data_IF_838740608347
#
_entry.id   IF_838740608347
#
_cell.length_a   1.000
_cell.length_b   1.000
_cell.length_c   1.000
_cell.angle_alpha   90.00
_cell.angle_beta   90.00
_cell.angle_gamma   90.00
#
_symmetry.space_group_name_H-M   'P 1'
#
loop_
_entity.id
_entity.type
_entity.pdbx_description
1 polymer ?
#
# COMPACT_ATOMS: atom_id res chain seq x y z
N UNK A 1 3.13 11.15 21.32
CA UNK A 1 1.20 11.19 20.56
C UNK A 1 1.13 10.26 19.39
N UNK A 2 0.70 8.85 18.84
CA UNK A 2 0.69 8.57 17.90
C UNK A 2 -0.82 8.81 16.92
N UNK A 3 -0.28 9.55 15.65
CA UNK A 3 -1.21 9.57 14.82
C UNK A 3 -1.17 8.88 13.73
N UNK A 4 -1.83 7.81 13.19
CA UNK A 4 -1.70 7.52 12.15
C UNK A 4 -3.07 6.79 11.89
N UNK A 5 -3.14 6.51 10.20
CA UNK A 5 -4.85 5.90 9.68
C UNK A 5 -4.53 4.24 10.71
N UNK A 6 -5.80 3.82 10.31
CA UNK A 6 -5.44 2.94 11.13
C UNK A 6 -6.87 1.41 10.14
N UNK A 7 -7.07 0.43 10.14
CA UNK A 7 -7.52 -0.57 10.29
C UNK A 7 -9.04 -0.10 10.55
N UNK A 8 -10.73 -0.33 10.48
CA UNK A 8 -11.59 -0.26 10.84
C UNK A 8 -11.68 -1.31 11.92
N UNK A 9 -11.01 -2.05 11.98
CA UNK A 9 -11.03 -2.83 13.74
C UNK A 9 -10.06 -2.14 14.94
N UNK A 10 -9.24 -1.17 14.28
CA UNK A 10 -8.28 -1.10 15.13
C UNK A 10 -8.79 -0.80 16.56
N UNK A 11 -9.99 0.39 16.84
CA UNK A 11 -10.56 1.14 17.92
C UNK A 11 -11.39 -0.30 18.70
N UNK A 12 -12.01 -0.96 18.15
CA UNK A 12 -12.31 -2.25 19.05
C UNK A 12 -11.59 -2.64 19.80
N UNK A 13 -9.92 -3.42 18.80
CA UNK A 13 -9.54 -4.01 19.35
C UNK A 13 -8.75 -3.22 20.81
N UNK A 14 -8.39 -2.14 20.56
CA UNK A 14 -8.00 -1.04 21.63
C UNK A 14 -8.91 -1.11 22.53
N UNK A 15 -10.27 -1.25 22.62
CA UNK A 15 -11.35 -1.11 24.03
C UNK A 15 -11.48 -2.61 24.27
N UNK A 16 -11.20 -3.46 23.49
CA UNK A 16 -11.02 -4.92 24.26
C UNK A 16 -10.21 -5.48 25.02
N UNK A 17 -8.82 -4.26 24.67
CA UNK A 17 -7.48 -4.12 25.68
C UNK A 17 -7.65 -3.43 26.91
N UNK A 18 -9.13 -2.40 26.95
CA UNK A 18 -9.23 -1.71 28.25
C UNK A 18 -8.48 -0.52 28.25
N UNK A 19 -8.31 -0.05 26.80
CA UNK A 19 -7.90 1.27 26.57
C UNK A 19 -8.99 2.39 25.75
N UNK A 20 -8.77 3.39 26.19
CA UNK A 20 -9.72 4.09 25.37
C UNK A 20 -9.65 4.95 23.91
N UNK A 21 -9.53 4.23 22.74
CA UNK A 21 -9.37 5.42 21.50
C UNK A 21 -9.79 6.40 21.44
N UNK A 22 -8.97 7.52 21.25
CA UNK A 22 -9.88 8.44 20.19
C UNK A 22 -9.32 8.77 18.48
N UNK A 23 -10.39 8.12 18.25
CA UNK A 23 -10.19 8.73 16.06
C UNK A 23 -11.55 9.12 16.03
N UNK A 24 -10.99 10.05 14.98
CA UNK A 24 -12.43 10.18 14.05
C UNK A 24 -12.36 9.47 12.36
N UNK A 25 -13.32 9.87 11.80
CA UNK A 25 -13.73 9.51 10.86
C UNK A 25 -13.56 10.56 9.46
N UNK A 26 -12.45 10.20 8.21
CA UNK A 26 -11.95 10.99 7.53
C UNK A 26 -12.77 11.58 6.14
N UNK A 27 -13.26 12.49 6.32
CA UNK A 27 -14.34 12.80 5.55
C UNK A 27 -13.86 13.36 3.75
N UNK A 28 -13.03 14.19 4.11
CA UNK A 28 -12.23 14.99 3.22
C UNK A 28 -11.87 13.71 1.86
N UNK A 29 -12.23 13.45 0.96
CA UNK A 29 -11.49 12.36 -0.43
C UNK A 29 -10.20 12.83 -0.13
N UNK A 30 -9.57 13.97 -0.41
CA UNK A 30 -7.95 14.88 -0.61
C UNK A 30 -7.54 14.12 0.68
N UNK A 31 -8.00 14.61 1.98
CA UNK A 31 -7.10 14.00 3.30
C UNK A 31 -6.78 12.68 2.96
N UNK A 32 -7.75 12.01 3.04
CA UNK A 32 -7.88 10.54 3.20
C UNK A 32 -6.75 10.18 2.19
N UNK A 33 -6.75 10.49 0.56
CA UNK A 33 -6.04 9.96 -0.47
C UNK A 33 -4.19 10.40 0.10
N UNK A 34 -4.33 11.76 0.81
CA UNK A 34 -2.67 11.88 1.55
C UNK A 34 -2.48 10.87 2.28
N UNK A 35 -2.84 10.79 3.47
CA UNK A 35 -2.91 9.51 4.75
C UNK A 35 -2.77 8.46 3.92
N UNK A 36 -3.60 8.08 3.01
CA UNK A 36 -3.07 6.75 2.93
C UNK A 36 -2.16 6.80 1.81
N UNK A 37 -1.46 7.56 0.95
CA UNK A 37 -0.10 7.19 0.62
C UNK A 37 1.04 7.29 1.78
N UNK A 38 0.89 8.19 3.18
CA UNK A 38 1.29 8.39 4.68
C UNK A 38 1.58 6.49 4.84
N UNK A 39 0.30 6.47 4.96
CA UNK A 39 0.15 4.91 5.36
C UNK A 39 0.79 3.74 4.51
N UNK A 40 0.91 3.98 3.54
CA UNK A 40 1.94 2.71 2.36
C UNK A 40 3.25 3.05 2.63
N UNK A 41 4.34 4.57 2.98
CA UNK A 41 5.35 4.82 3.22
C UNK A 41 5.56 4.18 4.59
N UNK A 42 4.36 4.03 5.45
CA UNK A 42 4.61 3.38 6.92
C UNK A 42 4.81 1.73 6.61
N UNK A 43 3.75 1.48 5.88
CA UNK A 43 3.77 -0.08 5.71
C UNK A 43 4.99 -0.84 5.30
N UNK A 44 5.29 -0.06 4.25
CA UNK A 44 6.78 -0.38 3.59
C UNK A 44 8.04 -0.58 4.38
N UNK A 45 8.00 1.13 5.37
CA UNK A 45 9.38 0.69 6.09
C UNK A 45 9.48 -0.41 7.43
N UNK A 46 8.00 -0.75 7.64
CA UNK A 46 7.99 -1.48 8.73
C UNK A 46 8.64 -3.02 7.95
N UNK A 47 7.80 -3.41 6.73
CA UNK A 47 8.39 -4.56 6.29
C UNK A 47 10.29 -4.25 5.57
N UNK A 48 10.43 -2.94 5.42
CA UNK A 48 12.31 -3.18 5.13
C UNK A 48 12.99 -3.38 5.93
N UNK A 49 12.21 -2.70 7.75
CA UNK A 49 12.70 -2.62 8.99
C UNK A 49 12.36 -4.64 9.62
N UNK A 50 11.22 -5.01 9.59
CA UNK A 50 11.16 -6.07 9.93
C UNK A 50 11.33 -7.37 9.48
N UNK A 51 11.32 -7.17 8.03
CA UNK A 51 10.90 -8.61 7.44
C UNK A 51 9.92 -9.57 7.01
N UNK A 52 8.86 -9.09 8.14
CA UNK A 52 7.77 -9.85 8.19
C UNK A 52 6.86 -9.89 7.21
N UNK A 53 6.32 -10.88 6.64
CA UNK A 53 5.55 -11.21 6.12
C UNK A 53 3.84 -10.59 6.39
N UNK A 54 3.96 -10.51 7.26
CA UNK A 54 2.23 -9.72 7.65
C UNK A 54 2.45 -8.23 7.26
N UNK A 55 3.39 -7.47 7.60
CA UNK A 55 3.49 -6.22 7.19
C UNK A 55 3.30 -6.11 5.58
N UNK A 56 3.36 -6.77 4.61
CA UNK A 56 2.81 -7.43 3.32
C UNK A 56 1.64 -7.37 3.13
N UNK A 57 0.99 -7.62 3.96
CA UNK A 57 -0.52 -7.70 4.16
C UNK A 57 -1.48 -6.27 4.40
N UNK A 58 -0.24 -5.24 5.08
CA UNK A 58 -0.67 -4.08 5.70
C UNK A 58 -0.81 -3.25 4.01
N UNK A 59 0.29 -3.50 3.52
CA UNK A 59 1.20 -3.07 1.65
C UNK A 59 -0.32 -3.07 1.18
N UNK A 60 -0.78 -4.82 1.36
CA UNK A 60 -1.62 -4.85 -0.27
C UNK A 60 -2.87 -4.12 0.34
N UNK A 61 -3.92 -4.12 1.83
CA UNK A 61 -4.65 -3.49 1.83
C UNK A 61 -4.69 -1.74 1.65
N UNK A 62 -3.84 -1.48 1.83
CA UNK A 62 -3.39 0.35 1.58
C UNK A 62 -3.76 0.30 0.15
N UNK A 63 -3.18 -0.55 -0.72
CA UNK A 63 -2.84 -0.82 -2.34
C UNK A 63 -4.54 -0.59 -2.61
N UNK A 64 -5.14 -1.30 -2.07
CA UNK A 64 -6.40 -2.06 -2.35
C UNK A 64 -7.70 -0.39 -2.00
N UNK A 65 -7.09 0.27 -0.74
CA UNK A 65 -7.28 1.06 -0.67
C UNK A 65 -7.28 2.55 -1.59
N UNK A 66 -6.44 2.69 -2.19
CA UNK A 66 -5.82 3.79 -2.84
C UNK A 66 -6.67 3.31 -4.61
N UNK A 67 -6.37 1.98 -4.96
CA UNK A 67 -7.26 2.22 -6.13
C UNK A 67 -8.58 2.00 -5.81
N UNK A 68 -9.57 1.74 -5.41
CA UNK A 68 -10.96 2.15 -4.84
C UNK A 68 -10.92 3.66 -4.85
N UNK A 69 -9.84 4.72 -4.14
CA UNK A 69 -10.04 6.15 -3.88
C UNK A 69 -9.40 6.83 -5.77
N UNK A 70 -8.73 6.01 -6.14
CA UNK A 70 -8.69 6.71 -7.90
C UNK A 70 -10.04 6.06 -8.28
N UNK A 71 -10.87 5.61 -8.13
CA UNK A 71 -12.12 5.21 -9.02
C UNK A 71 -12.12 3.79 -9.96
N UNK A 72 -11.08 3.29 -9.47
CA UNK A 72 -11.01 1.92 -10.08
C UNK A 72 -11.32 0.55 -9.59
N UNK A 73 -11.71 -0.27 -9.90
CA UNK A 73 -12.19 -1.33 -9.74
C UNK A 73 -11.00 -2.62 -9.14
N UNK A 74 -11.28 -3.54 -8.66
CA UNK A 74 -10.17 -4.33 -8.36
C UNK A 74 -10.06 -5.30 -9.45
N UNK A 75 -10.93 -5.81 -10.14
CA UNK A 75 -10.70 -6.61 -11.47
C UNK A 75 -9.99 -5.70 -12.61
N UNK A 76 -10.48 -4.09 -12.65
CA UNK A 76 -9.88 -3.46 -13.75
C UNK A 76 -8.26 -3.30 -13.60
N UNK A 77 -8.20 -3.15 -12.11
CA UNK A 77 -6.53 -3.02 -11.62
C UNK A 77 -5.57 -4.20 -11.89
N UNK A 78 -6.61 -5.69 -11.70
CA UNK A 78 -5.29 -6.73 -11.55
C UNK A 78 -5.57 -7.16 -13.32
N UNK A 79 -6.33 -6.20 -14.03
CA UNK A 79 -6.33 -6.91 -15.36
C UNK A 79 -5.19 -5.84 -16.29
N UNK A 80 -5.22 -4.62 -15.82
CA UNK A 80 -3.58 -3.39 -16.06
C UNK A 80 -2.72 -3.99 -15.43
N UNK A 81 -2.58 -4.96 -14.36
CA UNK A 81 -1.23 -5.41 -13.62
C UNK A 81 -0.91 -6.97 -14.32
N UNK A 82 -1.93 -7.23 -14.85
CA UNK A 82 -1.05 -8.72 -15.72
C UNK A 82 -1.58 -8.28 -17.62
N UNK A 83 -1.57 -7.35 -17.90
CA UNK A 83 -1.10 -6.69 -19.29
C UNK A 83 0.48 -6.09 -19.41
N UNK A 84 0.07 -5.07 -17.95
CA UNK A 84 2.02 -4.82 -17.92
C UNK A 84 2.98 -5.91 -17.42
N UNK A 85 2.59 -7.24 -17.02
CA UNK A 85 3.25 -8.20 -16.47
C UNK A 85 3.38 -8.96 -18.10
N UNK A 86 2.80 -9.15 -19.09
CA UNK A 86 2.58 -10.10 -20.40
C UNK A 86 3.35 -9.06 -21.17
N UNK A 87 3.53 -8.05 -20.86
CA UNK A 87 5.13 -6.73 -22.09
C UNK A 87 5.86 -6.64 -21.54
N UNK A 88 6.23 -6.44 -20.18
CA UNK A 88 7.28 -6.36 -19.47
C UNK A 88 8.05 -7.52 -18.41
N UNK A 89 7.25 -8.61 -18.63
CA UNK A 89 7.50 -9.85 -17.32
C UNK A 89 7.16 -9.49 -16.05
N UNK A 90 7.74 -10.08 -15.38
CA UNK A 90 7.74 -10.31 -13.75
C UNK A 90 8.90 -10.47 -13.28
N UNK A 91 9.08 -10.31 -11.61
CA UNK A 91 10.90 -10.04 -11.32
C UNK A 91 11.34 -11.68 -10.83
N UNK A 92 10.64 -12.74 -11.55
CA UNK A 92 11.51 -14.32 -11.43
C UNK A 92 12.77 -14.48 -11.86
N UNK A 93 12.79 -13.73 -13.15
CA UNK A 93 14.27 -13.77 -13.67
C UNK A 93 15.03 -13.10 -13.07
N UNK A 94 14.81 -12.78 -12.07
CA UNK A 94 15.81 -11.69 -11.05
C UNK A 94 16.75 -11.10 -12.12
N UNK A 95 16.38 -9.89 -12.50
CA UNK A 95 17.37 -9.30 -13.87
C UNK A 95 17.62 -8.04 -12.78
N UNK A 96 18.76 -7.71 -12.71
CA UNK A 96 19.32 -6.36 -12.54
C UNK A 96 20.24 -5.73 -13.64
N UNK A 97 19.61 -4.80 -13.89
CA UNK A 97 19.90 -3.50 -14.98
C UNK A 97 21.03 -2.70 -14.50
N UNK A 98 22.32 -2.75 -14.56
CA UNK A 98 23.32 -2.12 -14.61
C UNK A 98 23.64 -0.82 -15.56
N UNK A 99 23.64 -0.82 -16.83
CA UNK A 99 24.03 0.16 -17.31
C UNK A 99 23.12 0.02 -18.69
N UNK A 100 23.73 0.80 -19.33
CA UNK A 100 22.78 1.13 -20.61
C UNK A 100 23.83 1.58 -21.62
N UNK A 101 24.52 1.08 -22.60
CA UNK A 101 25.15 1.49 -24.06
C UNK A 101 24.29 2.02 -25.18
N UNK A 102 24.20 3.03 -25.14
CA UNK A 102 23.73 3.63 -26.47
C UNK A 102 24.77 3.70 -27.73
N UNK A 103 24.34 2.43 -28.55
CA UNK A 103 24.88 2.51 -30.02
C UNK A 103 24.44 3.74 -30.69
N UNK A 104 24.44 4.63 -30.55
CA UNK A 104 24.59 6.00 -31.76
C UNK A 104 25.20 5.79 -32.69
N UNK A 105 24.98 5.61 -33.89
CA UNK A 105 25.74 5.83 -35.39
C UNK A 105 26.13 7.21 -35.75
#
# INVERSE_FOLDING_TARGET
>A
MIKKLVRDNIPAIIESAGRIPIYKCIEDRGEYEQLLKCKLQEEIAEFLESNEVVELCDVVEVVYALIKVQGMSLEDFERLRLEKASINGIFEKRIFLSEIIDYSK
#
